data_IF_418613113070
#
_entry.id   IF_418613113070
#
_cell.length_a   1.000
_cell.length_b   1.000
_cell.length_c   1.000
_cell.angle_alpha   90.00
_cell.angle_beta   90.00
_cell.angle_gamma   90.00
#
_symmetry.space_group_name_H-M   'P 1'
#
loop_
_entity.id
_entity.type
_entity.pdbx_description
1 polymer ?
#
# COMPACT_ATOMS: atom_id res chain seq x y z
N UNK A 1 -1.73 12.83 -10.70
CA UNK A 1 -1.53 13.53 -9.25
C UNK A 1 -2.84 13.12 -8.67
N UNK A 2 -2.85 12.79 -7.42
CA UNK A 2 -4.32 12.82 -6.53
C UNK A 2 -4.03 13.70 -5.35
N UNK A 3 -5.03 14.05 -4.68
CA UNK A 3 -4.98 14.55 -3.17
C UNK A 3 -6.58 14.09 -2.91
N UNK A 4 -5.96 13.36 -1.35
CA UNK A 4 -7.25 12.23 -0.76
C UNK A 4 -6.94 13.35 0.80
N UNK A 5 -8.00 14.25 1.25
CA UNK A 5 -8.16 14.64 2.38
C UNK A 5 -7.97 13.32 3.58
N UNK A 6 -7.42 13.85 5.12
CA UNK A 6 -7.41 13.14 5.92
C UNK A 6 -8.56 13.78 6.64
N UNK A 7 -7.89 14.65 6.99
CA UNK A 7 -8.58 15.79 7.83
C UNK A 7 -8.86 17.52 7.53
N UNK A 8 -9.72 18.32 8.57
CA UNK A 8 -9.36 19.48 7.87
C UNK A 8 -8.09 20.02 8.20
N UNK A 9 -7.84 20.87 6.77
CA UNK A 9 -6.61 20.46 6.55
C UNK A 9 -5.11 19.95 6.63
N UNK A 10 -5.87 18.50 5.95
CA UNK A 10 -4.54 17.64 6.61
C UNK A 10 -4.92 16.94 5.20
N UNK A 11 -4.22 15.81 4.44
CA UNK A 11 -4.16 15.76 3.26
C UNK A 11 -2.74 14.76 2.76
N UNK A 12 -3.51 13.82 2.46
CA UNK A 12 -2.38 13.47 1.71
C UNK A 12 -1.83 13.11 -0.45
N UNK A 13 -1.23 13.74 -0.84
CA UNK A 13 -0.61 14.08 -1.86
C UNK A 13 -0.29 12.60 -2.51
N UNK A 14 -0.65 11.77 -3.67
CA UNK A 14 -0.34 10.94 -4.07
C UNK A 14 0.42 11.23 -5.96
N UNK A 15 1.45 11.14 -5.82
CA UNK A 15 2.49 11.43 -7.06
C UNK A 15 2.29 10.11 -7.85
N UNK A 16 1.99 9.77 -9.35
CA UNK A 16 2.45 8.81 -9.58
C UNK A 16 3.77 8.89 -10.20
N UNK A 17 4.91 7.63 -10.26
CA UNK A 17 6.14 8.60 -10.41
C UNK A 17 6.36 7.56 -11.91
N UNK A 18 5.80 5.98 -12.26
CA UNK A 18 5.65 5.69 -13.49
C UNK A 18 4.42 4.65 -13.15
N UNK A 19 3.76 4.76 -14.33
CA UNK A 19 2.18 3.89 -14.66
C UNK A 19 2.52 2.10 -14.21
N UNK A 20 3.71 1.84 -14.80
CA UNK A 20 3.73 0.30 -14.53
C UNK A 20 3.47 -0.11 -15.66
N UNK A 21 2.79 -1.66 -16.07
CA UNK A 21 2.52 -2.38 -16.98
C UNK A 21 1.04 -2.53 -16.18
N UNK A 22 1.48 -3.21 -14.79
CA UNK A 22 0.54 -4.04 -13.92
C UNK A 22 0.63 -3.28 -12.25
N UNK A 23 1.74 -2.72 -12.03
CA UNK A 23 2.09 -2.34 -11.33
C UNK A 23 2.60 -0.72 -10.99
N UNK A 24 1.80 0.11 -10.92
CA UNK A 24 1.84 1.74 -10.84
C UNK A 24 2.86 1.58 -9.61
N UNK A 25 3.66 2.95 -10.18
CA UNK A 25 4.85 3.49 -8.97
C UNK A 25 4.43 4.53 -7.79
N UNK A 26 4.08 4.65 -6.88
CA UNK A 26 3.93 6.11 -6.34
C UNK A 26 4.60 6.89 -5.40
N UNK A 27 4.95 8.04 -4.81
CA UNK A 27 5.37 8.52 -3.52
C UNK A 27 3.69 9.17 -3.21
N UNK A 28 4.05 9.55 -1.51
CA UNK A 28 3.32 9.93 -0.90
C UNK A 28 3.81 11.32 0.15
N UNK A 29 2.99 12.62 -0.48
CA UNK A 29 3.05 13.71 1.06
C UNK A 29 2.02 13.87 2.05
N UNK A 30 2.03 13.82 3.00
CA UNK A 30 1.44 14.48 4.16
C UNK A 30 1.59 15.70 3.90
N UNK A 31 0.33 16.69 3.24
CA UNK A 31 0.43 17.78 3.45
C UNK A 31 -0.15 18.35 4.49
N UNK A 32 0.01 19.44 5.34
CA UNK A 32 -0.76 20.07 6.74
C UNK A 32 -0.49 21.39 6.47
N UNK A 33 -1.62 21.92 6.75
CA UNK A 33 -2.00 23.05 6.91
C UNK A 33 -2.44 23.88 8.22
N UNK A 34 -2.20 23.28 9.37
CA UNK A 34 -2.85 23.59 10.72
C UNK A 34 -2.15 24.08 11.17
N UNK A 35 -0.68 24.59 11.13
CA UNK A 35 0.14 25.63 11.20
C UNK A 35 0.30 27.37 10.71
N UNK A 36 1.35 27.57 10.97
CA UNK A 36 1.10 28.96 10.63
C UNK A 36 1.94 29.16 9.42
N UNK A 37 3.07 27.99 8.92
CA UNK A 37 2.82 27.34 7.48
C UNK A 37 2.58 26.40 6.86
N UNK A 38 2.34 26.59 5.73
CA UNK A 38 1.66 24.70 5.50
C UNK A 38 3.35 24.23 5.09
N UNK A 39 3.17 22.87 5.65
CA UNK A 39 4.42 22.00 5.19
C UNK A 39 4.22 20.38 4.64
N UNK A 40 4.74 20.10 3.83
CA UNK A 40 4.96 18.96 3.00
C UNK A 40 5.71 17.89 3.43
N UNK A 41 5.34 16.71 4.16
CA UNK A 41 6.39 15.77 4.68
C UNK A 41 6.46 14.27 3.78
N UNK A 42 7.69 14.06 2.93
CA UNK A 42 7.47 12.91 2.37
C UNK A 42 7.11 12.12 3.20
N UNK A 43 6.54 10.69 2.48
CA UNK A 43 6.13 9.94 3.53
C UNK A 43 7.18 7.91 3.37
N UNK A 44 7.89 8.08 4.30
CA UNK A 44 8.50 6.23 4.30
C UNK A 44 7.37 5.14 4.75
N UNK A 45 7.30 4.35 3.95
CA UNK A 45 6.61 3.02 3.92
C UNK A 45 7.26 1.94 4.51
N UNK A 46 6.60 1.02 5.97
CA UNK A 46 7.27 0.29 5.92
C UNK A 46 6.32 -1.24 4.86
N UNK A 47 7.24 -1.74 3.89
CA UNK A 47 6.91 -1.98 2.76
C UNK A 47 7.31 -3.62 2.80
N UNK A 48 6.14 -4.31 2.72
CA UNK A 48 6.27 -6.04 2.19
C UNK A 48 6.36 -6.30 0.94
N UNK A 49 7.81 -6.94 0.49
CA UNK A 49 7.82 -7.35 -0.74
C UNK A 49 8.18 -9.09 -1.24
N UNK A 50 8.25 -9.32 -2.31
CA UNK A 50 8.53 -10.59 -2.78
C UNK A 50 9.51 -10.62 -3.85
N UNK A 51 10.71 -10.56 -4.15
CA UNK A 51 11.20 -10.49 -5.30
C UNK A 51 11.27 -11.85 -6.32
N UNK A 52 11.20 -12.85 -5.34
CA UNK A 52 11.08 -14.42 -5.80
C UNK A 52 9.91 -15.11 -5.98
N UNK A 53 8.73 -14.35 -5.80
CA UNK A 53 7.35 -14.90 -5.60
C UNK A 53 7.49 -15.82 -4.31
N UNK A 54 8.20 -16.38 -4.00
CA UNK A 54 7.74 -17.07 -2.21
C UNK A 54 8.59 -16.84 -0.68
N UNK A 55 9.14 -15.57 -0.84
CA UNK A 55 9.62 -15.22 0.21
C UNK A 55 9.17 -13.86 0.46
N UNK A 56 9.04 -13.04 1.67
CA UNK A 56 8.87 -11.88 2.42
C UNK A 56 9.65 -11.09 2.23
N UNK A 57 10.06 -10.28 1.99
CA UNK A 57 11.31 -8.85 2.02
C UNK A 57 10.39 -7.94 2.94
N UNK A 58 11.22 -7.60 4.26
CA UNK A 58 10.67 -6.20 4.60
C UNK A 58 11.61 -4.89 4.17
N UNK A 59 11.35 -3.84 3.86
CA UNK A 59 12.06 -2.58 3.79
C UNK A 59 11.00 -1.17 4.27
N UNK A 60 11.67 -0.29 4.11
CA UNK A 60 11.18 0.93 4.18
C UNK A 60 11.65 1.65 3.26
N UNK A 61 10.38 2.14 2.74
CA UNK A 61 10.62 2.89 1.19
C UNK A 61 9.50 4.06 0.96
N UNK A 62 10.05 4.79 0.27
CA UNK A 62 9.62 6.30 -0.51
C UNK A 62 8.32 5.99 -1.20
N UNK A 63 8.89 5.06 -2.40
CA UNK A 63 8.63 4.52 -3.58
C UNK A 63 7.69 3.85 -3.36
N UNK A 64 6.34 3.77 -3.39
CA UNK A 64 5.56 2.74 -3.13
C UNK A 64 4.65 1.77 -4.25
N UNK A 65 5.32 0.49 -4.74
CA UNK A 65 4.67 0.10 -6.14
C UNK A 65 3.52 -0.84 -5.97
N UNK A 66 2.30 -1.02 -6.79
CA UNK A 66 1.06 -1.50 -6.42
C UNK A 66 0.08 -0.47 -6.54
N UNK A 67 -0.94 -1.42 -6.48
CA UNK A 67 -2.49 -0.55 -6.56
C UNK A 67 -2.83 0.08 -5.08
N UNK A 68 -3.06 1.14 -5.23
CA UNK A 68 -3.34 2.02 -4.10
C UNK A 68 -4.94 1.83 -3.71
N UNK A 69 -5.20 2.07 -2.57
CA UNK A 69 -6.89 2.01 -2.54
C UNK A 69 -6.60 2.93 -1.53
N UNK A 70 -7.54 4.17 -1.21
CA UNK A 70 -7.88 5.25 -0.23
C UNK A 70 -9.06 4.94 0.29
N UNK A 71 -9.12 5.00 1.71
CA UNK A 71 -10.21 5.25 2.60
C UNK A 71 -10.29 6.48 3.35
N UNK A 72 -10.80 7.43 3.02
CA UNK A 72 -10.20 8.56 3.74
C UNK A 72 -11.18 8.72 5.18
N UNK A 73 -12.21 8.24 5.22
CA UNK A 73 -13.44 8.37 6.45
C UNK A 73 -12.68 6.87 7.44
N UNK A 74 -11.58 5.90 7.13
CA UNK A 74 -10.77 5.14 8.23
C UNK A 74 -9.17 5.78 8.23
N UNK A 75 -9.13 6.48 7.48
CA UNK A 75 -7.59 7.18 7.43
C UNK A 75 -6.66 6.16 7.00
N UNK A 76 -7.03 5.17 6.54
CA UNK A 76 -6.42 4.07 5.73
C UNK A 76 -5.98 4.11 4.24
N UNK A 77 -4.69 3.64 3.74
CA UNK A 77 -4.41 2.61 2.74
C UNK A 77 -3.97 1.96 2.68
N UNK A 78 -4.55 1.01 1.77
CA UNK A 78 -4.23 -0.33 1.14
C UNK A 78 -3.55 -0.26 -0.27
N UNK A 79 -2.25 -1.45 -0.01
CA UNK A 79 -1.63 -1.71 -1.55
C UNK A 79 -1.99 -2.85 -1.42
N UNK A 80 -2.17 -3.60 -2.83
CA UNK A 80 -1.75 -4.22 -3.41
C UNK A 80 -0.62 -4.64 -4.57
N UNK A 81 0.63 -5.32 -3.85
CA UNK A 81 1.89 -5.65 -4.57
C UNK A 81 1.84 -6.94 -5.25
N UNK A 82 1.54 -7.42 -6.41
CA UNK A 82 1.73 -8.41 -7.66
C UNK A 82 3.19 -9.30 -6.95
N UNK A 83 3.49 -10.35 -7.23
CA UNK A 83 4.17 -11.13 -7.69
C UNK A 83 4.71 -11.46 -9.40
N UNK A 84 3.54 -11.30 -10.00
CA UNK A 84 3.51 -11.20 -11.34
C UNK A 84 2.39 -10.80 -11.74
N UNK A 85 2.07 -10.81 -12.70
CA UNK A 85 1.29 -9.98 -14.02
C UNK A 85 -0.38 -10.58 -13.46
N UNK A 86 -1.02 -11.74 -13.29
CA UNK A 86 -1.99 -12.31 -13.25
C UNK A 86 -2.95 -12.30 -12.14
N UNK A 87 -2.39 -11.41 -11.08
CA UNK A 87 -2.68 -10.88 -9.44
C UNK A 87 -3.24 -12.19 -8.65
N UNK A 88 -2.57 -13.26 -8.93
CA UNK A 88 -2.75 -14.27 -7.89
C UNK A 88 -1.99 -15.14 -7.46
N UNK A 89 -0.93 -14.23 -7.10
CA UNK A 89 -0.16 -14.32 -6.05
C UNK A 89 0.78 -12.50 -5.37
N UNK A 90 0.91 -12.23 -4.45
CA UNK A 90 1.62 -11.30 -4.56
C UNK A 90 1.36 -11.23 -2.58
N UNK A 91 1.62 -9.60 -2.36
CA UNK A 91 0.98 -9.37 -1.12
C UNK A 91 0.32 -8.10 -0.95
N UNK A 92 -0.65 -7.92 -0.12
CA UNK A 92 -1.72 -6.78 0.25
C UNK A 92 -1.26 -6.22 1.75
N UNK A 93 -0.80 -5.08 1.81
CA UNK A 93 -0.55 -4.69 2.92
C UNK A 93 -1.44 -3.53 3.49
N UNK A 94 -1.80 -3.03 4.57
CA UNK A 94 -2.94 -1.80 4.96
C UNK A 94 -2.03 -0.93 5.78
N UNK A 95 -1.88 0.36 5.71
CA UNK A 95 -1.30 1.49 6.38
C UNK A 95 -2.77 2.16 7.14
N UNK A 96 -2.41 2.58 8.45
CA UNK A 96 -2.81 4.01 9.04
C UNK A 96 -2.71 4.94 8.78
N UNK A 97 -2.68 5.61 8.28
CA UNK A 97 -2.28 7.17 8.08
C UNK A 97 -2.80 8.39 9.01
N UNK A 98 -3.45 8.13 10.67
CA UNK A 98 -3.46 9.24 11.16
C UNK A 98 -2.24 9.61 11.74
N UNK A 99 -1.15 9.00 11.66
CA UNK A 99 -0.06 9.93 11.95
C UNK A 99 0.98 10.41 11.49
N UNK A 100 2.43 10.57 11.88
CA UNK A 100 2.98 11.50 10.87
C UNK A 100 3.60 10.68 9.72
N UNK A 101 3.80 9.75 10.27
CA UNK A 101 4.21 8.64 9.03
C UNK A 101 3.02 7.42 8.62
N UNK A 102 3.28 6.77 7.95
CA UNK A 102 2.09 5.34 7.48
C UNK A 102 2.64 4.29 8.54
N UNK A 103 1.93 3.60 9.01
CA UNK A 103 2.00 2.21 9.90
C UNK A 103 0.77 1.24 9.17
N UNK A 104 2.04 0.04 8.57
CA UNK A 104 1.93 -0.58 8.79
C UNK A 104 0.89 -1.64 9.96
N UNK A 105 -0.76 -1.93 9.52
CA UNK A 105 -1.77 -2.25 10.65
C UNK A 105 -2.06 -3.81 10.42
N UNK A 106 -1.91 -4.24 8.69
CA UNK A 106 -2.12 -5.81 8.38
C UNK A 106 -1.36 -5.70 7.14
N UNK A 107 -1.34 -7.22 6.95
CA UNK A 107 -0.89 -7.55 5.66
C UNK A 107 -1.33 -9.16 5.53
N UNK A 108 -1.94 -9.66 4.20
CA UNK A 108 -1.88 -10.50 4.18
C UNK A 108 -0.91 -11.41 2.46
N UNK A 109 -0.19 -12.58 2.58
CA UNK A 109 0.17 -12.64 1.29
C UNK A 109 -0.31 -14.08 0.82
N UNK A 110 -0.49 -14.03 -0.71
CA UNK A 110 -0.57 -15.65 -1.31
C UNK A 110 0.43 -16.02 -1.82
N UNK A 111 1.66 -16.47 -0.96
CA UNK A 111 2.93 -17.10 -1.46
C UNK A 111 3.43 -18.85 -0.77
N UNK A 112 3.94 -19.44 -1.55
CA UNK A 112 4.98 -18.71 -2.70
C UNK A 112 3.55 -18.97 -4.03
N UNK A 113 4.23 -18.52 -4.68
CA UNK A 113 3.18 -17.64 -6.19
C UNK A 113 3.00 -19.45 -6.67
N UNK A 114 1.61 -19.82 -7.12
CA UNK A 114 1.71 -21.36 -7.85
C UNK A 114 1.99 -21.75 -8.96
N UNK A 115 2.05 -22.69 -9.10
CA UNK A 115 3.29 -23.36 -10.34
C UNK A 115 2.74 -22.89 -11.70
N UNK A 116 1.33 -23.43 -11.34
CA UNK A 116 0.13 -23.31 -12.54
C UNK A 116 -0.32 -21.72 -12.32
N UNK A 117 -1.07 -21.11 -13.33
CA UNK A 117 -1.72 -19.78 -13.53
C UNK A 117 -3.32 -19.79 -12.14
N UNK A 118 -3.53 -19.45 -11.14
CA UNK A 118 -4.33 -19.48 -10.23
C UNK A 118 -5.36 -18.51 -10.97
N UNK A 119 -6.73 -18.62 -10.08
CA UNK A 119 -7.96 -17.06 -10.11
C UNK A 119 -6.80 -16.38 -9.79
N UNK A 120 -7.78 -14.89 -10.34
CA UNK A 120 -6.57 -13.93 -10.12
C UNK A 120 -7.46 -13.49 -8.64
N UNK A 121 -6.72 -12.61 -7.94
CA UNK A 121 -7.07 -11.92 -6.08
C UNK A 121 -8.40 -11.43 -6.19
N UNK A 122 -9.21 -12.09 -5.80
CA UNK A 122 -11.26 -11.95 -4.96
C UNK A 122 -11.33 -10.17 -3.70
N UNK A 123 -11.65 -9.65 -3.80
CA UNK A 123 -11.30 -8.40 -2.93
C UNK A 123 -12.61 -8.27 -1.93
N UNK A 124 -12.56 -8.21 -0.81
CA UNK A 124 -13.93 -7.89 -0.44
C UNK A 124 -14.65 -6.09 -0.13
N UNK A 125 -15.56 -5.81 0.74
CA UNK A 125 -15.72 -4.61 0.58
C UNK A 125 -14.22 -4.14 1.49
N UNK A 126 -14.07 -2.79 1.40
CA UNK A 126 -12.87 -2.39 1.72
C UNK A 126 -11.33 -2.84 1.49
N UNK A 127 -11.07 -3.53 0.09
CA UNK A 127 -9.73 -3.86 -0.87
C UNK A 127 -9.05 -4.99 0.07
N UNK A 128 -9.67 -5.67 0.78
CA UNK A 128 -8.76 -6.85 1.78
C UNK A 128 -9.23 -7.64 0.41
N UNK A 129 -7.67 -8.96 0.11
CA UNK A 129 -8.14 -10.29 -0.47
C UNK A 129 -8.83 -10.82 0.18
N UNK A 130 -9.87 -11.72 -0.66
CA UNK A 130 -10.65 -12.70 0.12
C UNK A 130 -9.23 -14.24 -0.16
N UNK A 131 -9.69 -14.90 1.29
CA UNK A 131 -8.98 -16.15 1.32
C UNK A 131 -7.17 -16.05 1.35
N UNK A 132 -6.40 -14.73 1.33
CA UNK A 132 -5.30 -15.03 1.48
C UNK A 132 -4.96 -14.70 2.78
N UNK A 133 -4.01 -15.62 3.47
CA UNK A 133 -3.11 -16.48 4.40
C UNK A 133 -2.76 -14.46 5.40
N UNK A 134 -3.04 -14.39 6.71
CA UNK A 134 -2.36 -13.11 7.54
C UNK A 134 -0.99 -13.47 7.32
N UNK A 135 -0.29 -12.21 7.31
CA UNK A 135 1.40 -12.31 7.68
C UNK A 135 1.03 -11.48 8.85
N UNK A 136 1.82 -12.29 9.75
CA UNK A 136 2.83 -11.59 11.36
C UNK A 136 3.30 -10.79 10.99
N UNK A 137 3.11 -9.46 11.31
CA UNK A 137 3.62 -8.43 11.28
C UNK A 137 4.51 -7.88 12.85
N UNK A 138 5.21 -9.36 13.55
CA UNK A 138 5.70 -9.14 14.52
C UNK A 138 7.32 -8.30 14.90
N UNK A 139 7.59 -6.99 15.69
CA UNK A 139 8.56 -6.39 15.36
C UNK A 139 10.03 -6.82 15.32
#
# INVERSE_FOLDING_TARGET
MAVHELAPRVAIVEVLCASGAYQPSHVYLRYDQQGASATATLLEFPVLTSGDGSSIEKSVETEVWGESWFSPDAYEMSVLTLSRQLADCGIWSRYALSGRQPVLTAASARLPCPASQGPPAQFANGNSPLRWPSVSLSK
#
